data_IF_353209701143
#
_entry.id   IF_353209701143
#
_cell.length_a   1.000
_cell.length_b   1.000
_cell.length_c   1.000
_cell.angle_alpha   90.00
_cell.angle_beta   90.00
_cell.angle_gamma   90.00
#
_symmetry.space_group_name_H-M   'P 1'
#
loop_
_entity.id
_entity.type
_entity.pdbx_description
1 polymer ?
#
# COMPACT_ATOMS: atom_id res chain seq x y z
N UNK A 1 -51.87 -7.95 44.62
CA UNK A 1 -50.80 -9.48 45.51
C UNK A 1 -50.23 -9.87 43.75
N UNK A 2 -49.29 -9.48 43.65
CA UNK A 2 -48.73 -10.38 42.69
C UNK A 2 -47.23 -10.43 42.74
N UNK A 3 -46.89 -11.88 43.01
CA UNK A 3 -45.57 -12.18 43.49
C UNK A 3 -44.60 -12.18 42.22
N UNK A 4 -43.10 -11.48 42.69
CA UNK A 4 -42.09 -11.63 42.16
C UNK A 4 -41.06 -12.45 41.96
N UNK A 5 -40.74 -13.33 41.11
CA UNK A 5 -39.32 -14.61 41.67
C UNK A 5 -38.09 -14.08 41.64
N UNK A 6 -37.78 -14.78 42.79
CA UNK A 6 -36.38 -14.72 43.41
C UNK A 6 -35.66 -14.99 42.52
N UNK A 7 -34.10 -14.39 41.73
CA UNK A 7 -33.15 -13.96 41.18
C UNK A 7 -31.71 -14.57 41.89
N UNK A 8 -31.59 -16.26 42.14
CA UNK A 8 -30.29 -16.30 42.46
C UNK A 8 -29.47 -16.81 41.18
N UNK A 9 -28.11 -16.79 41.43
CA UNK A 9 -26.91 -17.30 40.82
C UNK A 9 -25.55 -16.48 40.62
N UNK A 10 -24.91 -16.15 41.39
CA UNK A 10 -23.80 -15.37 40.99
C UNK A 10 -23.11 -16.16 40.26
N UNK A 11 -22.50 -16.36 39.29
CA UNK A 11 -21.51 -17.18 38.61
C UNK A 11 -20.25 -16.39 39.16
N UNK A 12 -18.86 -17.35 39.88
CA UNK A 12 -17.75 -16.29 40.00
C UNK A 12 -16.92 -16.52 38.89
N UNK A 13 -16.78 -15.64 38.19
CA UNK A 13 -15.78 -15.26 37.14
C UNK A 13 -14.09 -16.02 37.45
N UNK A 14 -13.72 -16.55 36.66
CA UNK A 14 -12.09 -16.94 36.59
C UNK A 14 -11.33 -16.00 36.63
N UNK A 15 -9.88 -16.11 37.45
CA UNK A 15 -9.22 -15.21 37.21
C UNK A 15 -8.35 -15.14 36.21
N UNK A 16 -7.75 -13.84 36.18
CA UNK A 16 -7.34 -13.13 34.37
C UNK A 16 -5.93 -13.32 35.22
N UNK A 17 -5.08 -14.33 33.42
CA UNK A 17 -3.48 -14.94 33.94
C UNK A 17 -2.59 -13.62 34.28
N UNK A 18 -1.73 -13.53 35.10
CA UNK A 18 -1.02 -12.09 35.74
C UNK A 18 -0.18 -11.60 34.48
N UNK A 19 0.48 -10.66 34.58
CA UNK A 19 1.19 -9.47 33.47
C UNK A 19 2.82 -9.80 33.16
N UNK A 20 2.57 -11.03 33.97
CA UNK A 20 4.46 -11.95 33.79
C UNK A 20 4.52 -12.93 32.92
N UNK A 21 3.55 -13.58 32.01
CA UNK A 21 3.49 -14.38 30.77
C UNK A 21 3.42 -13.47 29.10
N UNK A 22 2.48 -12.23 29.39
CA UNK A 22 2.73 -11.35 28.00
C UNK A 22 3.97 -10.38 27.63
N UNK A 23 5.01 -10.70 28.57
CA UNK A 23 6.51 -10.28 28.10
C UNK A 23 7.32 -11.01 27.24
N UNK A 24 7.16 -12.71 27.57
CA UNK A 24 7.74 -14.02 27.21
C UNK A 24 7.30 -13.98 25.85
N UNK A 25 6.34 -13.65 25.25
CA UNK A 25 5.57 -14.04 24.03
C UNK A 25 5.59 -12.76 22.69
N UNK A 26 6.42 -11.38 23.24
CA UNK A 26 6.52 -10.49 22.23
C UNK A 26 8.38 -10.85 21.94
N UNK A 27 8.96 -11.27 22.37
CA UNK A 27 10.78 -11.78 21.59
C UNK A 27 10.59 -13.16 20.77
N UNK A 28 10.07 -13.35 20.43
CA UNK A 28 10.19 -14.33 19.02
C UNK A 28 9.52 -14.12 17.44
N UNK A 29 9.46 -12.78 17.42
CA UNK A 29 9.72 -12.66 15.98
C UNK A 29 10.55 -12.26 15.27
N UNK A 30 11.23 -13.35 15.33
CA UNK A 30 12.74 -13.21 14.13
C UNK A 30 12.33 -12.70 13.11
N UNK A 31 13.60 -11.80 12.06
CA UNK A 31 13.13 -10.74 10.95
C UNK A 31 12.76 -12.40 9.85
N UNK A 32 11.66 -12.49 9.53
CA UNK A 32 11.61 -13.29 8.19
C UNK A 32 12.78 -13.66 7.62
N UNK A 33 13.66 -14.48 7.34
CA UNK A 33 14.77 -15.11 6.36
C UNK A 33 13.55 -15.56 5.48
N UNK A 34 14.06 -14.79 4.01
CA UNK A 34 14.26 -15.99 2.92
C UNK A 34 14.30 -17.30 2.82
N UNK A 35 13.51 -18.57 2.72
CA UNK A 35 13.62 -19.58 2.09
C UNK A 35 15.42 -19.22 1.68
N UNK A 36 16.20 -19.93 2.11
CA UNK A 36 17.63 -20.34 1.03
C UNK A 36 17.39 -20.35 -0.25
N UNK A 37 17.70 -19.69 -0.57
CA UNK A 37 17.92 -20.07 -2.31
C UNK A 37 19.02 -21.05 -2.51
N UNK A 38 19.00 -22.06 -3.11
CA UNK A 38 19.59 -23.39 -3.64
C UNK A 38 21.18 -22.89 -3.77
N UNK A 39 22.77 -22.93 -3.16
CA UNK A 39 23.93 -22.32 -3.56
C UNK A 39 24.04 -22.21 -4.86
N UNK A 40 23.95 -21.28 -5.56
CA UNK A 40 24.42 -21.31 -7.22
C UNK A 40 25.63 -21.58 -7.13
N UNK A 41 26.01 -22.91 -7.78
CA UNK A 41 27.39 -23.01 -7.67
C UNK A 41 27.98 -22.13 -8.93
N UNK A 42 29.27 -21.69 -8.52
CA UNK A 42 29.93 -20.65 -9.12
C UNK A 42 30.40 -20.81 -10.31
N UNK A 43 29.60 -19.62 -11.05
CA UNK A 43 29.44 -19.00 -12.01
C UNK A 43 30.47 -17.88 -12.00
N UNK A 44 31.69 -17.93 -12.43
CA UNK A 44 32.76 -17.11 -12.28
C UNK A 44 32.51 -15.95 -13.08
N UNK A 45 32.31 -14.42 -12.15
CA UNK A 45 32.69 -13.35 -12.54
C UNK A 45 33.98 -13.19 -12.69
N UNK A 46 33.99 -12.40 -14.26
CA UNK A 46 35.10 -11.71 -15.06
C UNK A 46 34.71 -10.99 -16.03
N UNK A 47 34.33 -9.70 -15.64
CA UNK A 47 34.89 -8.58 -16.68
C UNK A 47 33.85 -7.41 -16.39
N UNK A 48 34.97 -6.31 -15.64
CA UNK A 48 34.35 -5.10 -15.58
C UNK A 48 34.36 -4.26 -16.80
N UNK A 49 33.06 -4.27 -17.86
CA UNK A 49 32.87 -3.15 -18.57
C UNK A 49 32.94 -1.65 -17.53
N UNK A 50 33.51 -1.04 -18.12
CA UNK A 50 33.62 0.59 -17.78
C UNK A 50 32.58 0.60 -19.23
N UNK A 51 31.17 1.50 -19.13
CA UNK A 51 30.85 2.33 -19.83
C UNK A 51 30.91 3.61 -20.09
N UNK A 52 32.26 3.87 -20.91
CA UNK A 52 32.54 5.32 -21.27
C UNK A 52 31.59 5.73 -22.88
N UNK A 53 31.36 6.70 -22.62
CA UNK A 53 30.23 8.04 -23.14
C UNK A 53 30.34 7.82 -24.63
N UNK A 54 29.18 7.69 -25.02
CA UNK A 54 29.29 8.02 -26.62
C UNK A 54 29.79 9.11 -27.07
N UNK A 55 30.96 9.43 -28.31
CA UNK A 55 30.72 10.33 -29.01
C UNK A 55 30.06 10.58 -30.59
N UNK A 56 29.59 11.46 -30.81
CA UNK A 56 28.73 11.64 -31.79
C UNK A 56 29.70 11.22 -33.70
N UNK A 57 28.91 10.76 -34.38
CA UNK A 57 28.97 10.22 -35.56
C UNK A 57 29.55 11.50 -36.54
N UNK A 58 30.30 11.81 -37.25
CA UNK A 58 31.08 12.14 -37.75
C UNK A 58 31.69 11.00 -39.01
N UNK A 59 31.26 11.39 -40.19
CA UNK A 59 31.55 10.17 -41.84
C UNK A 59 33.07 10.42 -41.95
N UNK A 60 32.88 8.96 -42.20
CA UNK A 60 34.30 7.87 -42.24
C UNK A 60 34.36 6.67 -43.33
N UNK A 61 34.30 6.63 -44.36
CA UNK A 61 33.70 5.95 -45.58
C UNK A 61 35.40 4.61 -45.65
N UNK A 62 35.04 3.34 -45.16
CA UNK A 62 36.22 2.99 -45.53
C UNK A 62 35.55 1.24 -45.63
N UNK A 63 36.04 0.89 -46.82
CA UNK A 63 35.22 -0.34 -47.60
C UNK A 63 36.17 -1.56 -46.90
N UNK A 64 35.53 -2.96 -46.15
CA UNK A 64 36.71 -3.69 -45.80
C UNK A 64 35.97 -5.02 -46.05
N UNK A 65 36.46 -5.56 -47.26
CA UNK A 65 35.75 -6.90 -47.73
C UNK A 65 36.67 -7.49 -46.42
N UNK A 66 35.29 -8.75 -45.88
CA UNK A 66 36.07 -9.35 -44.84
C UNK A 66 34.87 -11.03 -45.28
N UNK A 67 35.81 -11.66 -45.91
CA UNK A 67 35.31 -12.90 -46.36
C UNK A 67 34.85 -13.98 -45.08
N UNK A 68 33.33 -14.58 -45.33
CA UNK A 68 33.51 -15.26 -44.48
C UNK A 68 33.95 -16.85 -44.97
N UNK A 69 34.41 -17.70 -44.66
CA UNK A 69 35.01 -19.22 -45.46
C UNK A 69 35.55 -19.46 -44.49
N UNK A 70 35.02 -20.00 -43.13
CA UNK A 70 35.48 -20.85 -42.03
C UNK A 70 34.43 -21.09 -40.69
N UNK A 71 33.35 -21.58 -40.79
CA UNK A 71 32.50 -21.64 -39.29
C UNK A 71 32.64 -23.37 -39.42
N UNK A 72 33.10 -24.11 -38.47
CA UNK A 72 32.58 -25.64 -38.19
C UNK A 72 31.43 -25.93 -38.39
N UNK A 73 31.00 -27.20 -38.47
CA UNK A 73 29.65 -27.81 -38.58
C UNK A 73 28.96 -28.16 -37.02
N UNK A 74 27.62 -26.73 -37.45
CA UNK A 74 27.17 -26.22 -35.98
C UNK A 74 26.62 -27.69 -35.28
N UNK A 75 27.22 -27.62 -34.34
CA UNK A 75 26.65 -29.28 -33.04
C UNK A 75 25.09 -29.16 -32.49
N UNK A 76 24.55 -29.65 -33.21
CA UNK A 76 22.82 -30.09 -33.61
C UNK A 76 22.53 -29.72 -31.94
N UNK A 77 21.83 -29.24 -31.54
CA UNK A 77 21.67 -28.61 -30.27
C UNK A 77 19.86 -29.01 -30.22
N UNK A 78 19.99 -30.14 -29.63
CA UNK A 78 18.68 -30.75 -28.60
C UNK A 78 17.45 -29.51 -28.39
N UNK A 79 16.87 -28.97 -29.61
CA UNK A 79 16.10 -27.66 -29.36
C UNK A 79 14.51 -28.27 -28.77
N UNK A 80 14.43 -29.60 -28.43
CA UNK A 80 13.16 -30.36 -28.17
C UNK A 80 12.74 -29.86 -26.44
N UNK A 81 13.93 -29.86 -25.59
CA UNK A 81 13.78 -30.39 -24.05
C UNK A 81 13.78 -28.54 -23.19
N UNK A 82 14.49 -27.76 -24.27
CA UNK A 82 14.24 -26.31 -23.88
C UNK A 82 12.99 -25.69 -23.74
N UNK A 83 12.76 -26.09 -24.51
CA UNK A 83 11.28 -25.38 -25.15
C UNK A 83 10.11 -25.84 -23.93
N UNK A 84 9.93 -26.79 -23.42
CA UNK A 84 8.85 -27.32 -22.33
C UNK A 84 9.40 -27.19 -21.23
N UNK A 85 10.39 -26.88 -21.11
CA UNK A 85 11.11 -26.43 -19.59
C UNK A 85 10.68 -25.03 -19.43
N UNK A 86 10.90 -24.06 -20.64
CA UNK A 86 10.50 -22.30 -20.72
C UNK A 86 9.44 -22.34 -20.34
N UNK A 87 8.23 -23.47 -21.13
CA UNK A 87 6.76 -23.31 -20.80
C UNK A 87 6.15 -23.44 -19.74
N UNK A 88 6.79 -24.41 -19.04
CA UNK A 88 6.73 -25.22 -17.17
C UNK A 88 7.15 -23.56 -16.62
N UNK A 89 8.00 -22.87 -16.76
CA UNK A 89 8.37 -21.77 -15.96
C UNK A 89 7.33 -20.83 -16.63
N UNK A 90 7.51 -20.85 -17.44
CA UNK A 90 5.95 -19.14 -17.67
C UNK A 90 4.79 -19.77 -17.17
N UNK A 91 4.63 -20.86 -17.18
CA UNK A 91 3.13 -21.04 -16.09
C UNK A 91 3.38 -21.35 -14.72
N UNK A 92 4.55 -21.28 -14.62
CA UNK A 92 4.53 -20.95 -12.80
C UNK A 92 4.49 -19.53 -12.23
N UNK A 93 4.71 -18.48 -13.62
CA UNK A 93 5.01 -17.28 -13.32
C UNK A 93 3.71 -16.39 -13.70
N UNK A 94 2.84 -17.17 -14.53
CA UNK A 94 1.48 -16.72 -15.03
C UNK A 94 0.55 -17.11 -13.22
N UNK A 95 0.77 -17.94 -12.91
CA UNK A 95 0.16 -18.59 -11.85
C UNK A 95 0.65 -17.42 -10.14
N UNK A 96 1.69 -16.71 -10.53
CA UNK A 96 2.27 -15.44 -9.56
C UNK A 96 1.30 -14.31 -9.73
N UNK A 97 1.39 -14.34 -11.27
CA UNK A 97 0.81 -13.01 -11.33
C UNK A 97 -0.78 -12.72 -11.32
N UNK A 98 -1.50 -13.59 -11.20
CA UNK A 98 -2.97 -13.78 -11.39
C UNK A 98 -3.68 -14.27 -10.53
N UNK A 99 -4.80 -14.35 -9.99
CA UNK A 99 -5.80 -15.18 -9.13
C UNK A 99 -6.39 -16.07 -9.91
N UNK A 100 -6.27 -17.05 -9.73
CA UNK A 100 -6.94 -18.51 -10.20
C UNK A 100 -8.44 -18.28 -9.50
N UNK A 101 -8.30 -18.20 -8.36
CA UNK A 101 -9.54 -18.24 -7.07
C UNK A 101 -9.48 -16.54 -6.70
N UNK A 102 -10.61 -15.99 -7.40
CA UNK A 102 -10.36 -14.61 -7.27
C UNK A 102 -10.99 -14.28 -5.39
N UNK A 103 -11.81 -15.24 -4.42
CA UNK A 103 -11.90 -15.12 -3.26
C UNK A 103 -10.58 -14.74 -2.96
N UNK A 104 -9.30 -15.18 -3.15
CA UNK A 104 -7.83 -14.79 -2.41
C UNK A 104 -7.95 -13.04 -2.73
N UNK A 105 -8.60 -12.33 -3.49
CA UNK A 105 -8.11 -10.78 -4.05
C UNK A 105 -9.16 -10.22 -2.61
N UNK A 106 -8.68 -9.76 -1.76
CA UNK A 106 -9.33 -8.77 -0.79
C UNK A 106 -8.61 -7.69 -0.59
N UNK A 107 -9.55 -6.47 -0.59
CA UNK A 107 -8.84 -5.44 -0.04
C UNK A 107 -9.79 -4.75 1.18
N UNK A 108 -9.64 -4.11 1.63
CA UNK A 108 -9.87 -2.89 3.06
C UNK A 108 -9.92 -2.00 2.58
N UNK A 109 -11.24 -1.06 3.14
CA UNK A 109 -11.82 0.25 2.54
C UNK A 109 -10.67 1.22 3.17
N UNK A 110 -10.55 2.36 2.23
CA UNK A 110 -9.23 3.05 2.75
C UNK A 110 -9.73 4.04 4.17
N UNK A 111 -10.53 4.51 4.57
CA UNK A 111 -11.66 4.97 5.63
C UNK A 111 -11.00 4.14 6.64
N UNK A 112 -10.70 2.73 6.73
CA UNK A 112 -10.79 1.70 7.70
C UNK A 112 -9.05 1.79 7.89
N UNK A 113 -8.50 2.20 7.14
CA UNK A 113 -6.80 2.31 7.36
C UNK A 113 -6.47 3.40 7.80
N UNK A 114 -7.44 4.65 7.47
CA UNK A 114 -7.81 6.40 8.28
C UNK A 114 -7.89 6.22 9.20
N UNK A 115 -9.32 5.39 10.11
CA UNK A 115 -9.47 5.36 11.35
C UNK A 115 -8.76 5.46 12.32
N UNK A 116 -9.10 6.47 13.46
CA UNK A 116 -8.09 6.74 14.69
C UNK A 116 -6.81 7.52 14.41
N UNK A 117 -6.82 7.92 13.59
CA UNK A 117 -5.39 8.20 12.77
C UNK A 117 -4.24 7.31 12.60
N UNK A 118 -5.07 6.06 11.61
CA UNK A 118 -4.01 5.54 11.03
C UNK A 118 -3.47 4.19 12.09
N UNK A 119 -4.92 3.84 13.12
CA UNK A 119 -4.40 2.88 14.50
C UNK A 119 -3.78 1.58 13.60
N UNK A 120 -4.14 1.09 12.54
CA UNK A 120 -3.82 -0.20 11.66
C UNK A 120 -2.48 -0.22 11.79
N UNK A 121 -1.64 0.96 11.47
CA UNK A 121 -0.30 1.35 10.91
C UNK A 121 0.67 0.91 12.69
N UNK A 122 0.16 0.70 14.20
CA UNK A 122 0.75 0.75 15.22
C UNK A 122 1.89 -0.02 14.88
N UNK A 123 1.73 -1.57 14.71
CA UNK A 123 2.41 -2.90 14.88
C UNK A 123 2.19 -3.58 13.13
N UNK A 124 3.17 -4.27 13.00
CA UNK A 124 3.10 -5.21 11.74
C UNK A 124 2.57 -6.23 12.24
N UNK A 125 1.88 -6.98 13.48
CA UNK A 125 1.19 -7.59 13.63
C UNK A 125 -0.31 -7.75 13.64
N UNK A 126 -0.65 -9.32 12.59
CA UNK A 126 -2.31 -9.11 12.59
C UNK A 126 -3.01 -10.03 13.10
N UNK A 127 -3.97 -9.49 13.15
CA UNK A 127 -4.99 -10.83 13.87
C UNK A 127 -6.24 -11.16 13.10
N UNK A 128 -6.49 -12.14 13.01
CA UNK A 128 -7.96 -12.52 12.75
C UNK A 128 -9.27 -11.24 12.13
N UNK A 129 -9.13 -10.78 13.38
CA UNK A 129 -9.92 -9.27 13.51
C UNK A 129 -9.09 -8.27 12.16
N UNK A 130 -7.98 -8.02 12.55
CA UNK A 130 -7.65 -7.43 11.44
C UNK A 130 -7.47 -7.47 10.32
N UNK A 131 -7.44 -9.09 9.87
CA UNK A 131 -8.00 -9.63 8.48
C UNK A 131 -9.14 -9.64 8.19
N UNK A 132 -10.41 -9.73 9.04
CA UNK A 132 -11.83 -9.32 8.75
C UNK A 132 -12.28 -8.25 8.35
N UNK A 133 -10.99 -6.88 8.79
CA UNK A 133 -11.61 -5.74 8.15
C UNK A 133 -11.37 -5.66 6.70
N UNK A 134 -10.86 -6.66 5.58
CA UNK A 134 -10.67 -6.93 4.07
C UNK A 134 -11.88 -7.71 3.71
N UNK A 135 -12.39 -7.29 2.74
CA UNK A 135 -13.45 -8.59 2.23
C UNK A 135 -12.79 -8.91 0.88
N UNK A 136 -13.38 -9.64 -0.12
CA UNK A 136 -13.18 -10.57 -1.03
C UNK A 136 -13.71 -9.15 -2.16
N UNK A 137 -12.79 -9.05 -3.43
CA UNK A 137 -13.48 -7.81 -4.39
C UNK A 137 -12.62 -7.55 -5.64
N UNK A 138 -13.48 -7.75 -6.71
CA UNK A 138 -13.35 -7.95 -7.67
C UNK A 138 -11.83 -7.04 -8.25
N UNK A 139 -11.34 -6.33 -7.68
CA UNK A 139 -10.26 -5.32 -8.10
C UNK A 139 -9.98 -4.44 -6.97
N UNK A 140 -8.43 -3.77 -6.63
CA UNK A 140 -8.14 -2.62 -6.06
C UNK A 140 -8.45 -1.52 -6.85
N UNK A 141 -8.64 -0.06 -6.14
CA UNK A 141 -8.32 1.05 -6.27
C UNK A 141 -7.01 1.81 -6.34
N UNK A 142 -6.20 0.66 -4.74
CA UNK A 142 -4.70 1.33 -5.33
C UNK A 142 -4.28 -0.18 -4.44
N UNK A 143 -2.88 -0.06 -4.27
CA UNK A 143 -1.85 -0.96 -3.49
C UNK A 143 -1.50 -0.32 -2.47
N UNK A 144 -1.16 -0.43 -1.34
CA UNK A 144 -0.44 0.63 -0.47
C UNK A 144 0.61 0.00 -0.07
N UNK A 145 1.47 0.56 -0.76
CA UNK A 145 3.34 -0.05 -0.26
C UNK A 145 3.79 1.37 0.61
N UNK A 146 4.30 0.62 1.70
CA UNK A 146 4.95 1.36 3.07
C UNK A 146 5.95 -0.05 3.20
N UNK A 147 6.69 0.90 4.10
CA UNK A 147 7.75 0.17 5.34
C UNK A 147 6.82 0.41 6.59
N UNK A 148 7.41 -0.85 7.52
CA UNK A 148 6.70 -0.89 8.75
C UNK A 148 7.57 -0.37 9.83
N UNK A 149 8.84 0.29 9.59
CA UNK A 149 9.18 1.03 10.21
C UNK A 149 9.45 2.65 10.69
N UNK A 150 8.61 2.95 9.24
CA UNK A 150 7.83 4.42 9.04
C UNK A 150 6.88 4.89 10.07
N UNK A 151 6.88 5.84 11.27
CA UNK A 151 6.02 6.07 11.72
C UNK A 151 4.78 6.47 11.39
N UNK A 152 3.35 5.80 12.20
CA UNK A 152 2.59 5.83 11.76
C UNK A 152 1.59 6.80 11.57
N UNK A 153 1.92 8.25 11.99
CA UNK A 153 1.71 9.51 11.70
C UNK A 153 2.19 9.93 10.16
N UNK A 154 2.97 9.51 9.67
CA UNK A 154 3.48 9.96 8.26
C UNK A 154 2.70 8.92 7.36
N UNK A 155 2.43 7.83 7.75
CA UNK A 155 1.49 6.92 7.11
C UNK A 155 0.51 7.75 7.03
N UNK A 156 -0.47 8.13 7.76
CA UNK A 156 -1.61 8.74 7.77
C UNK A 156 -1.93 9.77 7.55
N UNK A 157 -0.82 10.92 7.50
CA UNK A 157 -0.72 12.25 6.74
C UNK A 157 -0.74 11.70 5.13
N UNK A 158 0.04 11.16 5.13
CA UNK A 158 0.26 10.60 3.27
C UNK A 158 -1.34 10.10 2.78
N UNK A 159 -1.43 9.37 3.51
CA UNK A 159 -2.94 8.40 3.14
C UNK A 159 -3.98 9.35 3.00
N UNK A 160 -4.29 10.16 4.37
CA UNK A 160 -5.36 11.70 4.30
C UNK A 160 -4.98 12.32 3.07
N UNK A 161 -3.46 12.87 2.37
CA UNK A 161 -3.70 14.11 1.64
C UNK A 161 -3.34 12.96 0.32
N UNK A 162 -3.94 11.79 0.22
CA UNK A 162 -4.35 10.92 -0.97
C UNK A 162 -5.42 10.76 -1.13
N UNK A 163 -6.45 10.38 0.21
CA UNK A 163 -7.50 9.72 -0.36
C UNK A 163 -8.61 10.81 -0.11
N UNK A 164 -8.33 12.08 0.75
CA UNK A 164 -9.32 13.05 1.61
C UNK A 164 -9.24 14.68 0.83
N UNK A 165 -8.19 14.38 0.04
CA UNK A 165 -7.92 15.60 -0.60
C UNK A 165 -9.08 16.46 -1.75
N UNK A 166 -10.00 15.63 -2.09
CA UNK A 166 -10.88 16.00 -3.35
C UNK A 166 -12.31 16.28 -2.56
N UNK A 167 -12.52 15.30 -1.73
CA UNK A 167 -13.51 15.78 0.10
C UNK A 167 -13.17 17.23 0.67
N UNK A 168 -11.83 17.27 0.83
CA UNK A 168 -11.18 18.57 1.73
C UNK A 168 -11.54 19.68 0.99
N UNK A 169 -11.12 20.01 -0.49
CA UNK A 169 -10.76 20.86 -1.35
C UNK A 169 -12.63 21.50 -1.60
N UNK A 170 -13.56 20.54 -1.98
CA UNK A 170 -14.65 20.66 -1.91
C UNK A 170 -15.13 21.34 -0.79
N UNK A 171 -15.32 20.55 0.02
CA UNK A 171 -15.36 21.23 1.49
C UNK A 171 -15.18 22.97 2.01
N UNK A 172 -13.55 22.93 1.49
CA UNK A 172 -13.67 24.05 1.83
C UNK A 172 -13.84 25.13 0.84
N UNK A 173 -14.24 25.05 -0.15
CA UNK A 173 -14.83 25.55 -1.59
C UNK A 173 -16.50 25.91 -1.04
N UNK A 174 -17.07 24.93 -0.49
CA UNK A 174 -18.41 24.99 -0.65
C UNK A 174 -18.41 25.93 0.91
N UNK A 175 -17.36 25.44 1.68
CA UNK A 175 -17.88 26.45 3.32
C UNK A 175 -17.25 28.35 2.68
N UNK A 176 -15.75 28.44 1.68
CA UNK A 176 -15.46 30.08 1.33
C UNK A 176 -16.75 30.14 0.25
N UNK A 177 -17.56 29.52 0.01
CA UNK A 177 -18.91 30.14 -0.69
C UNK A 177 -19.88 30.97 0.58
N UNK A 178 -20.05 30.14 1.27
CA UNK A 178 -21.02 30.39 2.33
C UNK A 178 -20.70 31.80 2.97
N UNK A 179 -19.33 31.69 3.60
CA UNK A 179 -18.58 32.63 4.05
C UNK A 179 -18.63 34.59 3.63
N UNK A 180 -18.43 33.85 2.06
CA UNK A 180 -18.60 35.04 1.33
C UNK A 180 -20.03 35.51 1.12
N UNK A 181 -20.69 34.92 0.65
CA UNK A 181 -22.23 35.13 1.00
C UNK A 181 -22.73 36.22 2.25
N UNK A 182 -21.84 35.09 3.73
CA UNK A 182 -22.55 35.93 4.23
C UNK A 182 -22.41 37.31 4.78
N UNK A 183 -20.33 37.33 3.72
CA UNK A 183 -20.17 38.59 4.46
C UNK A 183 -20.49 39.73 3.30
N UNK A 184 -21.21 39.24 2.23
CA UNK A 184 -22.01 39.87 1.48
C UNK A 184 -22.86 40.91 1.80
N UNK A 185 -23.70 39.83 3.16
CA UNK A 185 -25.18 39.99 3.56
C UNK A 185 -24.98 40.95 4.78
N UNK A 186 -23.56 41.71 4.34
CA UNK A 186 -23.36 42.16 6.02
C UNK A 186 -23.64 41.32 7.59
N UNK A 187 -23.56 40.05 7.16
CA UNK A 187 -23.59 39.13 8.55
C UNK A 187 -22.34 38.92 9.18
N UNK A 188 -21.33 39.07 8.61
CA UNK A 188 -19.95 38.89 8.93
C UNK A 188 -18.88 40.09 8.86
N UNK A 189 -17.72 40.28 9.68
CA UNK A 189 -17.37 41.28 9.68
C UNK A 189 -16.44 41.31 8.73
N UNK A 190 -15.82 42.56 8.08
CA UNK A 190 -14.90 42.89 7.62
C UNK A 190 -14.10 43.34 8.15
N UNK A 191 -12.32 43.23 7.29
CA UNK A 191 -11.28 43.86 7.78
C UNK A 191 -10.58 44.77 6.78
N UNK A 192 -10.58 46.31 7.29
CA UNK A 192 -10.25 46.84 6.16
C UNK A 192 -8.48 46.84 6.14
N UNK A 193 -7.50 46.31 5.39
CA UNK A 193 -6.54 45.70 5.18
C UNK A 193 -5.59 47.19 4.77
N UNK A 194 -6.28 48.61 3.91
CA UNK A 194 -5.70 49.47 3.94
C UNK A 194 -5.23 49.64 2.45
N UNK A 195 -5.53 50.34 1.75
CA UNK A 195 -5.01 50.16 0.23
C UNK A 195 -5.57 48.87 -0.01
N UNK A 196 -5.93 47.53 0.15
CA UNK A 196 -5.57 46.75 -0.80
C UNK A 196 -7.55 46.36 -0.64
N UNK A 197 -8.35 47.25 0.31
CA UNK A 197 -9.82 46.91 0.10
C UNK A 197 -9.76 46.16 1.67
N UNK A 198 -11.45 45.83 1.89
CA UNK A 198 -11.85 44.97 2.66
C UNK A 198 -11.50 43.63 2.31
N UNK A 199 -11.20 42.81 3.41
CA UNK A 199 -11.11 41.68 3.21
C UNK A 199 -11.82 40.59 4.49
N UNK A 200 -12.85 39.22 4.15
CA UNK A 200 -13.68 39.00 5.06
C UNK A 200 -12.84 37.80 5.96
N UNK A 201 -12.28 38.69 7.05
CA UNK A 201 -11.40 38.03 8.10
C UNK A 201 -12.07 36.23 8.78
N UNK A 202 -13.32 36.11 8.57
CA UNK A 202 -13.84 34.84 8.70
C UNK A 202 -13.11 33.52 7.37
N UNK A 203 -12.92 34.60 6.10
CA UNK A 203 -12.84 33.11 5.34
C UNK A 203 -11.16 32.97 5.45
N UNK A 204 -10.75 34.06 5.43
CA UNK A 204 -9.02 33.54 5.83
C UNK A 204 -8.20 33.01 6.96
N UNK A 205 -9.88 32.86 8.05
CA UNK A 205 -9.24 31.97 9.28
C UNK A 205 -9.67 30.40 9.31
N UNK A 206 -11.14 30.78 8.56
CA UNK A 206 -12.05 29.08 8.60
C UNK A 206 -12.03 28.49 7.71
N UNK A 207 -11.49 28.81 6.53
CA UNK A 207 -11.03 27.89 5.26
C UNK A 207 -9.99 27.17 5.84
N UNK A 208 -9.24 27.43 6.22
CA UNK A 208 -8.14 26.88 6.38
C UNK A 208 -8.22 25.18 7.29
N UNK A 209 -9.07 25.99 8.37
CA UNK A 209 -9.48 25.06 9.80
C UNK A 209 -10.24 23.73 8.92
N UNK A 210 -11.42 24.50 8.32
CA UNK A 210 -12.00 23.49 7.29
C UNK A 210 -11.90 22.11 6.57
N UNK A 211 -10.71 23.21 5.85
CA UNK A 211 -9.44 22.31 4.68
C UNK A 211 -9.05 20.82 5.62
N UNK A 212 -8.31 21.39 6.68
CA UNK A 212 -7.43 20.96 7.58
C UNK A 212 -8.52 19.58 8.21
N UNK A 213 -9.85 19.97 8.86
CA UNK A 213 -10.90 19.42 9.39
C UNK A 213 -11.58 18.49 8.42
N UNK A 214 -11.50 18.68 7.24
CA UNK A 214 -12.13 17.42 6.38
C UNK A 214 -10.77 16.97 6.06
N UNK A 215 -9.94 17.25 5.50
CA UNK A 215 -8.74 16.60 5.08
C UNK A 215 -8.42 15.22 6.48
N UNK A 216 -8.45 15.54 7.58
CA UNK A 216 -8.52 14.07 8.25
C UNK A 216 -9.76 13.46 9.06
N UNK A 217 -10.79 14.11 8.66
CA UNK A 217 -11.45 13.18 8.82
C UNK A 217 -13.13 12.90 7.61
N UNK A 218 -13.12 13.85 6.84
CA UNK A 218 -13.45 13.09 5.80
C UNK A 218 -13.95 11.61 5.10
N UNK A 219 -12.93 10.93 5.13
CA UNK A 219 -13.57 9.57 5.38
C UNK A 219 -13.92 9.21 6.63
N UNK A 220 -14.25 9.52 7.83
CA UNK A 220 -14.96 8.65 8.76
C UNK A 220 -16.71 9.41 8.61
N UNK A 221 -16.52 10.55 8.36
CA UNK A 221 -17.55 11.05 7.97
C UNK A 221 -18.48 10.94 6.92
N UNK A 222 -17.56 10.68 5.77
CA UNK A 222 -18.34 9.67 4.42
C UNK A 222 -19.44 8.17 4.81
N UNK A 223 -17.86 7.65 5.65
CA UNK A 223 -18.28 6.35 5.97
C UNK A 223 -19.82 6.34 7.00
N UNK A 224 -19.87 7.25 8.06
CA UNK A 224 -20.70 7.30 8.95
C UNK A 224 -21.86 8.11 7.91
N UNK A 225 -22.15 8.36 6.90
CA UNK A 225 -22.96 8.84 6.23
C UNK A 225 -23.72 7.51 4.84
N UNK A 226 -22.81 6.36 5.09
CA UNK A 226 -23.25 5.09 4.28
C UNK A 226 -22.28 4.89 2.96
N UNK A 227 -21.19 5.86 2.81
CA UNK A 227 -20.32 5.47 1.82
C UNK A 227 -19.42 4.54 2.00
N UNK A 228 -19.27 3.84 1.15
CA UNK A 228 -17.85 2.77 0.88
C UNK A 228 -17.06 3.64 0.11
N UNK A 229 -15.83 3.63 1.27
CA UNK A 229 -14.56 4.50 0.45
C UNK A 229 -13.88 3.09 -0.55
N UNK A 230 -13.23 3.65 -1.21
CA UNK A 230 -12.60 2.65 -2.13
C UNK A 230 -11.82 1.43 -1.58
N UNK A 231 -11.78 0.29 -1.94
CA UNK A 231 -11.08 -0.97 -1.91
C UNK A 231 -9.53 -1.00 -2.21
N UNK A 232 -8.54 -1.16 -1.07
CA UNK A 232 -7.43 -1.01 -1.02
C UNK A 232 -6.36 -2.11 -0.41
N UNK A 233 -5.57 -2.03 -1.37
CA UNK A 233 -4.54 -3.89 -0.41
C UNK A 233 -3.57 -2.65 0.58
N UNK A 234 -4.10 -3.63 1.66
CA UNK A 234 -2.78 -3.36 3.15
C UNK A 234 -2.20 -4.87 3.17
N UNK A 235 -1.28 -5.48 3.27
CA UNK A 235 -0.54 -6.34 3.28
C UNK A 235 -1.26 -7.49 5.03
N UNK A 236 -1.12 -6.38 5.78
CA UNK A 236 -1.65 -6.82 7.43
C UNK A 236 -3.20 -6.67 7.26
N UNK A 237 -3.82 -6.38 6.94
CA UNK A 237 -5.17 -6.71 6.19
C UNK A 237 -6.10 -7.27 5.68
N UNK A 238 -5.10 -7.65 3.93
CA UNK A 238 -5.39 -8.54 2.85
C UNK A 238 -5.04 -10.02 3.12
N UNK A 239 -3.82 -9.76 3.84
CA UNK A 239 -3.05 -11.50 4.12
C UNK A 239 -3.43 -11.79 5.37
N UNK A 240 -4.27 -13.16 5.22
CA UNK A 240 -4.15 -13.78 6.09
C UNK A 240 -2.80 -13.92 7.54
N UNK A 241 -2.36 -13.20 8.94
CA UNK A 241 -1.87 -13.12 9.65
C UNK A 241 -1.07 -14.37 10.57
N UNK A 242 -2.54 -15.05 10.37
CA UNK A 242 -2.73 -15.63 11.75
C UNK A 242 -2.57 -17.68 11.33
N UNK A 243 -2.63 -17.45 9.86
CA UNK A 243 -2.61 -19.21 9.29
C UNK A 243 -1.92 -19.06 8.59
N UNK A 244 -0.54 -19.84 8.85
CA UNK A 244 0.83 -19.99 8.04
C UNK A 244 0.66 -20.46 6.30
N UNK A 245 -0.15 -21.28 6.21
CA UNK A 245 -0.67 -21.63 4.35
C UNK A 245 -1.13 -20.44 4.21
N UNK A 246 -2.63 -19.84 4.78
CA UNK A 246 -2.63 -18.88 3.66
C UNK A 246 -2.28 -17.96 3.79
N UNK A 247 -0.72 -17.25 4.88
CA UNK A 247 0.31 -16.45 4.68
C UNK A 247 1.03 -16.54 3.64
N UNK A 248 1.05 -17.66 3.44
CA UNK A 248 2.09 -18.31 2.38
C UNK A 248 1.77 -17.77 1.05
N UNK A 249 0.13 -18.75 1.06
CA UNK A 249 -0.39 -18.28 -0.52
C UNK A 249 -0.34 -16.90 -0.95
N UNK A 250 -0.96 -15.93 0.01
CA UNK A 250 -1.11 -14.35 -0.10
C UNK A 250 0.19 -14.05 -0.47
N UNK A 251 1.22 -14.36 0.59
CA UNK A 251 2.65 -13.54 -0.27
C UNK A 251 3.09 -14.42 -1.15
N UNK A 252 3.21 -15.75 -1.77
CA UNK A 252 3.43 -15.91 -3.30
C UNK A 252 2.41 -15.41 -4.23
N UNK A 253 1.17 -14.31 -4.13
CA UNK A 253 0.07 -13.76 -4.88
C UNK A 253 0.06 -12.51 -4.80
N UNK A 254 1.53 -11.55 -3.81
CA UNK A 254 1.95 -10.23 -4.47
C UNK A 254 1.83 -9.78 -5.32
N UNK A 255 2.24 -10.56 -6.58
CA UNK A 255 2.45 -9.82 -7.59
C UNK A 255 1.30 -9.68 -8.59
N UNK A 256 -0.18 -10.70 -7.92
CA UNK A 256 -1.21 -11.00 -8.29
C UNK A 256 -2.06 -9.43 -7.78
N UNK A 257 -1.87 -9.04 -6.65
CA UNK A 257 -2.38 -8.16 -6.01
C UNK A 257 -2.14 -6.66 -6.63
N UNK A 258 -0.64 -6.62 -7.06
CA UNK A 258 -0.25 -5.35 -8.01
C UNK A 258 -0.78 -5.28 -9.20
N UNK A 259 -0.66 -6.30 -9.48
CA UNK A 259 -1.52 -6.69 -11.26
C UNK A 259 -3.37 -6.12 -10.83
N UNK A 260 -3.62 -6.43 -9.98
CA UNK A 260 -5.08 -6.58 -9.95
C UNK A 260 -5.38 -4.83 -9.37
N UNK A 261 -4.49 -3.89 -8.67
CA UNK A 261 -4.67 -2.65 -8.44
C UNK A 261 -4.26 -1.49 -9.43
N UNK A 262 -5.45 -0.40 -9.66
CA UNK A 262 -5.12 0.01 -10.73
C UNK A 262 -4.53 1.29 -10.51
N UNK A 263 -3.99 1.81 -9.16
CA UNK A 263 -2.75 2.46 -8.72
C UNK A 263 -1.85 1.90 -7.52
N UNK A 264 -0.80 2.31 -7.59
CA UNK A 264 0.25 2.36 -5.91
C UNK A 264 0.43 3.79 -5.70
N UNK A 265 0.34 3.45 -4.09
CA UNK A 265 0.49 4.86 -3.24
C UNK A 265 1.75 4.30 -2.21
N UNK A 266 2.55 4.50 -2.65
CA UNK A 266 3.79 4.95 -2.15
C UNK A 266 4.07 5.57 -0.60
N UNK A 267 3.95 4.98 0.63
CA UNK A 267 4.45 5.87 1.89
C UNK A 267 5.94 6.15 1.90
N UNK A 268 6.35 6.82 1.23
CA UNK A 268 8.28 7.07 0.83
C UNK A 268 8.39 7.71 2.37
N UNK A 269 9.94 6.90 2.58
CA UNK A 269 10.78 7.10 3.61
C UNK A 269 12.31 7.08 3.13
N UNK A 270 13.40 7.38 4.06
CA UNK A 270 14.40 7.11 4.00
C UNK A 270 14.79 5.95 3.75
N UNK A 271 14.52 4.80 4.40
CA UNK A 271 14.36 3.74 5.02
C UNK A 271 13.86 2.51 3.83
N UNK A 272 12.63 3.07 2.58
CA UNK A 272 12.08 2.80 1.38
C UNK A 272 12.75 1.98 0.76
N UNK A 273 13.19 2.62 0.06
CA UNK A 273 14.47 1.78 -0.89
C UNK A 273 15.51 0.84 -0.28
N UNK A 274 15.80 0.96 0.93
CA UNK A 274 16.99 0.24 1.18
C UNK A 274 16.00 -1.14 1.70
N UNK A 275 14.88 -1.91 1.52
CA UNK A 275 14.06 -2.77 1.86
C UNK A 275 13.95 -3.47 0.58
N UNK A 276 14.06 -4.74 0.33
CA UNK A 276 14.28 -5.39 -1.01
C UNK A 276 13.13 -5.45 -1.64
N UNK A 277 12.08 -5.95 -0.40
CA UNK A 277 10.45 -5.85 -0.97
C UNK A 277 10.05 -4.70 -1.17
N UNK A 278 10.17 -3.77 -0.48
CA UNK A 278 9.01 -2.24 -1.56
C UNK A 278 10.15 -2.13 -2.89
N UNK A 279 11.60 -2.38 -2.80
CA UNK A 279 11.83 -2.14 -4.10
C UNK A 279 11.37 -2.97 -4.86
N UNK A 280 11.36 -4.31 -4.88
CA UNK A 280 10.32 -5.40 -5.31
C UNK A 280 9.03 -4.62 -6.08
N UNK A 281 8.01 -4.24 -5.14
CA UNK A 281 6.80 -3.74 -5.52
C UNK A 281 7.17 -2.72 -6.07
N UNK A 282 7.78 -1.65 -6.13
CA UNK A 282 7.82 -0.51 -6.98
C UNK A 282 8.56 -0.92 -8.44
N UNK A 283 9.45 -1.85 -8.51
CA UNK A 283 9.88 -2.41 -9.74
C UNK A 283 8.72 -3.29 -10.63
N UNK A 284 8.02 -3.98 -9.35
CA UNK A 284 6.90 -4.48 -10.81
C UNK A 284 6.02 -3.84 -11.13
N UNK A 285 5.65 -2.26 -10.56
CA UNK A 285 4.73 -1.58 -10.82
C UNK A 285 5.18 -0.78 -11.84
N UNK A 286 6.19 -0.29 -12.47
CA UNK A 286 6.98 0.42 -13.20
C UNK A 286 6.97 -0.57 -14.62
#
# INVERSE_FOLDING_TARGET
>A
MRSLPDAGLAQASPPLPGSSTLKALTSQQSPWRPPSLPEAQDVATSEVVERHACPRASDGQLEGKMSYTNMPPTCAISTGQSMEAESSALDGIQGCITFSDKSLLRGSRAFQLQRRGGQIFKNSEGSAATFNLSAPVVRLKAFISHNWSTHRRKKFMCLAMYFNWWPAWAATLLAAGALTALTAAGLLPTVDLGGYGEAGFACSALCPLVFLLALFTSSEVLAALGFSGPAVFLDKTCIHQTNRDLQREGILRLAAFLNDSASMVVVYSPTYLTKLWTVYELASML
#
